data_IF_506117727450
#
_entry.id   IF_506117727450
#
_cell.length_a   1.000
_cell.length_b   1.000
_cell.length_c   1.000
_cell.angle_alpha   90.00
_cell.angle_beta   90.00
_cell.angle_gamma   90.00
#
_symmetry.space_group_name_H-M   'P 1'
#
loop_
_entity.id
_entity.type
_entity.pdbx_description
1 polymer ?
#
# COMPACT_ATOMS: atom_id res chain seq x y z
N UNK A 1 29.16 14.26 94.67
CA UNK A 1 29.89 12.45 94.50
C UNK A 1 29.67 11.92 93.65
N UNK A 2 30.24 11.12 93.27
CA UNK A 2 29.91 9.60 92.36
C UNK A 2 30.89 9.79 91.03
N UNK A 3 31.74 9.73 90.52
CA UNK A 3 32.95 9.61 89.27
C UNK A 3 31.92 8.23 89.16
N UNK A 4 31.69 8.27 87.82
CA UNK A 4 32.44 7.11 86.91
C UNK A 4 32.54 7.04 85.88
N UNK A 5 33.60 6.94 85.62
CA UNK A 5 34.71 6.63 84.48
C UNK A 5 34.21 5.36 83.16
N UNK A 6 33.91 6.34 82.07
CA UNK A 6 33.92 4.97 80.75
C UNK A 6 35.02 5.16 80.03
N UNK A 7 34.72 3.92 80.25
CA UNK A 7 36.08 3.20 79.26
C UNK A 7 35.07 3.23 77.89
N UNK A 8 36.52 3.89 76.72
CA UNK A 8 35.83 4.07 75.22
C UNK A 8 36.62 2.79 74.43
N UNK A 9 36.06 1.93 74.33
CA UNK A 9 35.75 0.84 73.13
C UNK A 9 36.09 1.03 71.97
N UNK A 10 37.24 1.52 71.34
CA UNK A 10 37.22 2.06 69.54
C UNK A 10 37.05 0.67 69.12
N UNK A 11 35.99 0.13 68.39
CA UNK A 11 35.84 -0.45 67.62
C UNK A 11 36.50 0.34 66.54
N UNK A 12 37.03 -0.26 65.35
CA UNK A 12 37.92 -0.25 63.86
C UNK A 12 36.66 -1.33 62.98
N UNK A 13 35.68 -0.51 62.37
CA UNK A 13 35.12 -1.45 61.73
C UNK A 13 35.96 -1.29 60.14
N UNK A 14 36.81 -1.87 59.41
CA UNK A 14 37.46 -2.37 58.14
C UNK A 14 36.34 -2.17 56.95
N UNK A 15 35.59 -1.41 56.44
CA UNK A 15 34.50 -1.74 55.56
C UNK A 15 35.39 -1.56 54.00
N UNK A 16 35.23 -3.11 53.77
CA UNK A 16 35.85 -2.92 52.58
C UNK A 16 35.39 -2.56 51.55
N UNK A 17 35.08 -1.52 50.62
CA UNK A 17 34.77 -1.02 49.62
C UNK A 17 34.44 -1.90 48.59
N UNK A 18 34.11 -3.04 48.30
CA UNK A 18 34.35 -3.21 47.11
C UNK A 18 33.43 -2.58 45.66
N UNK A 19 34.11 -1.59 45.18
CA UNK A 19 33.41 -1.00 43.95
C UNK A 19 33.31 -2.13 42.65
N UNK A 20 32.12 -1.97 42.87
CA UNK A 20 31.33 -3.34 41.71
C UNK A 20 31.22 -2.12 40.53
N UNK A 21 32.25 -1.96 39.86
CA UNK A 21 32.01 -1.15 38.83
C UNK A 21 31.23 -1.77 37.80
N UNK A 22 29.92 -1.41 37.78
CA UNK A 22 28.85 -1.78 36.60
C UNK A 22 29.14 -1.12 35.27
N UNK A 23 29.71 -2.32 34.74
CA UNK A 23 30.13 -1.65 33.19
C UNK A 23 28.52 -1.01 32.69
N UNK A 24 28.38 -0.05 32.52
CA UNK A 24 27.17 0.72 31.95
C UNK A 24 27.48 0.18 30.25
N UNK A 25 27.55 -1.06 29.58
CA UNK A 25 26.67 -1.14 28.68
C UNK A 25 25.67 -0.53 27.84
N UNK A 26 25.88 0.80 27.61
CA UNK A 26 24.97 1.31 26.32
C UNK A 26 25.11 0.59 25.34
N UNK A 27 24.13 -0.21 25.43
CA UNK A 27 23.30 -0.67 24.28
C UNK A 27 23.25 0.36 23.42
N UNK A 28 23.87 0.39 22.87
CA UNK A 28 23.76 1.58 21.63
C UNK A 28 22.07 1.10 21.01
N UNK A 29 21.33 1.62 20.90
CA UNK A 29 20.10 1.36 20.05
C UNK A 29 20.66 0.97 18.34
N UNK A 30 20.47 -0.64 18.19
CA UNK A 30 21.01 -0.43 17.00
C UNK A 30 20.61 0.41 15.68
N UNK A 31 21.46 1.13 14.89
CA UNK A 31 21.12 1.95 13.57
C UNK A 31 19.83 1.00 13.07
N UNK A 32 18.78 1.73 13.46
CA UNK A 32 17.89 0.96 12.29
C UNK A 32 17.89 1.50 11.27
N UNK A 33 18.53 0.42 10.23
CA UNK A 33 18.93 0.51 8.64
C UNK A 33 17.71 1.14 8.41
N UNK A 34 17.17 1.73 7.72
CA UNK A 34 16.50 2.17 6.67
C UNK A 34 16.20 1.22 5.31
N UNK A 35 15.25 0.36 4.94
CA UNK A 35 14.72 -0.35 3.50
C UNK A 35 15.56 -0.09 2.43
N UNK A 36 16.22 -0.60 1.84
CA UNK A 36 16.82 -0.14 0.44
C UNK A 36 15.74 0.38 -0.60
N UNK A 37 16.09 1.58 -0.93
CA UNK A 37 14.98 1.67 -2.52
C UNK A 37 16.19 1.63 -3.16
N UNK A 38 15.70 0.61 -4.44
CA UNK A 38 16.10 0.84 -5.45
C UNK A 38 15.26 0.54 -6.97
N UNK A 39 15.48 1.89 -7.98
CA UNK A 39 15.11 2.02 -9.47
C UNK A 39 15.06 0.99 -10.46
N UNK A 40 14.73 0.84 -10.99
CA UNK A 40 14.45 -0.57 -12.39
C UNK A 40 13.85 0.45 -13.56
N UNK A 41 14.75 0.54 -14.41
CA UNK A 41 13.63 1.16 -15.62
C UNK A 41 13.66 0.35 -16.39
N UNK A 42 12.09 0.53 -16.90
CA UNK A 42 11.18 -0.73 -17.88
C UNK A 42 11.10 -0.05 -18.99
N UNK A 43 11.08 -1.05 -19.36
CA UNK A 43 10.53 -0.77 -21.22
C UNK A 43 9.32 -1.48 -21.56
N UNK A 44 8.52 -0.86 -21.38
CA UNK A 44 6.91 -1.56 -21.75
C UNK A 44 6.70 -1.72 -23.00
N UNK A 45 6.61 -2.49 -23.73
CA UNK A 45 5.97 -3.17 -24.78
C UNK A 45 4.66 -2.65 -25.05
N UNK A 46 3.87 -2.74 -24.23
CA UNK A 46 2.03 -2.28 -24.33
C UNK A 46 2.09 -1.11 -24.07
N UNK A 47 3.06 -0.20 -23.39
CA UNK A 47 2.52 1.57 -23.88
C UNK A 47 3.64 2.30 -24.55
N UNK A 48 4.76 1.24 -25.28
CA UNK A 48 6.12 1.41 -25.76
C UNK A 48 6.99 3.02 -25.22
N UNK A 49 6.88 2.96 -23.85
CA UNK A 49 7.63 3.78 -23.05
C UNK A 49 8.47 3.24 -22.11
N UNK A 50 9.34 4.01 -21.83
CA UNK A 50 10.03 3.54 -20.35
C UNK A 50 9.43 3.58 -19.31
N UNK A 51 8.75 3.04 -18.13
CA UNK A 51 8.20 3.25 -16.85
C UNK A 51 8.92 3.15 -15.69
N UNK A 52 9.50 3.77 -15.55
CA UNK A 52 10.54 3.29 -13.80
C UNK A 52 9.11 2.72 -13.12
N UNK A 53 9.89 1.95 -12.32
CA UNK A 53 9.13 1.68 -10.64
C UNK A 53 10.44 1.97 -9.97
N UNK A 54 9.79 1.70 -8.29
CA UNK A 54 10.94 1.98 -7.34
C UNK A 54 10.35 0.87 -6.77
N UNK A 55 11.71 -0.12 -6.24
CA UNK A 55 11.36 -0.87 -4.94
C UNK A 55 12.13 -0.82 -3.89
N UNK A 56 11.10 -1.39 -2.87
CA UNK A 56 11.60 -0.77 -1.57
C UNK A 56 11.95 -2.24 -0.75
N UNK A 57 13.49 -2.73 -1.04
CA UNK A 57 13.36 -4.22 -0.48
C UNK A 57 13.49 -4.51 0.83
N UNK A 58 13.38 -5.17 1.62
CA UNK A 58 13.18 -5.49 3.41
C UNK A 58 15.04 -5.69 3.71
N UNK A 59 15.07 -4.77 4.59
CA UNK A 59 16.39 -4.70 5.30
C UNK A 59 17.30 -5.75 5.18
N UNK A 60 16.66 -6.90 5.47
CA UNK A 60 17.87 -8.14 5.66
C UNK A 60 18.08 -8.96 4.18
N UNK A 61 17.35 -8.17 3.23
CA UNK A 61 17.19 -9.27 1.95
C UNK A 61 18.27 -9.68 1.47
N UNK A 62 19.61 -8.51 1.34
CA UNK A 62 21.26 -9.39 0.61
C UNK A 62 21.65 -10.01 1.68
N UNK A 63 21.15 -10.60 2.93
CA UNK A 63 21.38 -11.88 4.03
C UNK A 63 22.07 -13.02 3.13
N UNK A 64 23.62 -13.43 3.07
CA UNK A 64 23.61 -14.31 2.31
C UNK A 64 22.64 -16.05 2.78
N UNK A 65 22.19 -15.89 4.11
CA UNK A 65 21.17 -16.64 5.03
C UNK A 65 20.48 -16.61 4.27
N UNK A 66 19.62 -15.35 3.73
CA UNK A 66 18.10 -15.40 3.14
C UNK A 66 18.21 -15.58 1.90
N UNK A 67 18.99 -15.63 1.34
CA UNK A 67 19.18 -16.23 -0.40
C UNK A 67 18.30 -16.52 -1.06
N UNK A 68 17.88 -17.83 -0.25
CA UNK A 68 16.57 -18.27 -0.90
C UNK A 68 14.97 -18.07 -0.15
N UNK A 69 14.81 -17.15 0.55
CA UNK A 69 13.87 -16.54 1.09
C UNK A 69 12.98 -15.94 0.16
N UNK A 70 11.80 -16.32 -0.06
CA UNK A 70 10.88 -15.39 -1.20
C UNK A 70 10.10 -14.47 -0.25
N UNK A 71 9.46 -13.11 -0.65
CA UNK A 71 8.86 -12.54 -0.03
C UNK A 71 7.80 -12.01 -0.35
N UNK A 72 6.37 -11.81 0.44
CA UNK A 72 5.31 -10.87 -0.25
C UNK A 72 5.44 -9.79 -0.78
N UNK A 73 4.49 -9.31 -1.78
CA UNK A 73 4.80 -7.91 -2.31
C UNK A 73 3.60 -7.11 -2.42
N UNK A 74 3.58 -6.06 -1.89
CA UNK A 74 3.00 -4.43 -1.90
C UNK A 74 3.06 -4.05 -2.93
N UNK A 75 2.00 -3.75 -4.21
CA UNK A 75 2.03 -2.94 -5.31
C UNK A 75 1.17 -1.56 -4.39
N UNK A 76 2.07 -0.10 -4.98
CA UNK A 76 1.41 0.56 -4.14
C UNK A 76 1.50 1.69 -5.48
N UNK A 77 -0.20 2.17 -6.14
CA UNK A 77 0.00 3.01 -7.18
C UNK A 77 -0.31 5.04 -6.16
N UNK A 78 0.39 5.44 -7.54
CA UNK A 78 0.47 6.80 -7.05
C UNK A 78 -0.67 7.87 -7.37
N UNK A 79 -1.09 8.98 -7.43
CA UNK A 79 -2.01 9.51 -7.69
C UNK A 79 -1.78 10.33 -8.83
N UNK A 80 -3.23 10.71 -9.25
CA UNK A 80 -2.94 11.85 -10.59
C UNK A 80 -2.02 13.20 -10.69
N UNK A 81 -1.10 12.97 -11.80
CA UNK A 81 -0.03 14.05 -11.77
C UNK A 81 1.43 13.79 -11.00
N UNK A 82 1.57 12.58 -10.28
CA UNK A 82 2.21 12.06 -9.65
C UNK A 82 2.95 11.07 -9.99
N UNK A 83 4.23 9.99 -10.14
CA UNK A 83 5.20 9.47 -10.82
C UNK A 83 5.55 8.13 -9.56
N UNK A 84 6.08 7.22 -10.33
CA UNK A 84 6.50 6.31 -9.56
C UNK A 84 7.56 6.57 -8.21
N UNK A 85 8.22 7.55 -8.56
CA UNK A 85 8.90 8.04 -6.70
C UNK A 85 8.28 8.54 -6.13
N UNK A 86 7.00 9.00 -6.10
CA UNK A 86 6.10 9.86 -5.10
C UNK A 86 6.04 9.37 -3.84
N UNK A 87 5.42 8.34 -3.21
CA UNK A 87 5.77 7.21 -2.24
C UNK A 87 6.79 7.03 -1.53
N UNK A 88 8.02 7.24 -1.97
CA UNK A 88 9.63 7.43 -1.26
C UNK A 88 10.09 8.36 -0.98
N UNK A 89 9.55 9.72 -1.62
CA UNK A 89 9.70 10.99 -2.10
C UNK A 89 9.02 12.14 -0.82
N UNK A 90 7.97 11.43 -1.10
CA UNK A 90 6.62 12.30 -0.23
C UNK A 90 7.02 11.63 1.19
N UNK A 91 6.59 10.54 1.38
CA UNK A 91 6.65 9.83 2.47
C UNK A 91 8.08 9.61 3.37
N UNK A 92 7.72 8.81 4.52
CA UNK A 92 8.62 7.92 5.05
C UNK A 92 8.63 6.31 5.13
N UNK A 93 8.06 6.03 3.56
CA UNK A 93 7.93 4.68 3.35
C UNK A 93 9.24 3.87 3.58
N UNK A 94 10.25 3.85 3.10
CA UNK A 94 11.02 3.18 3.11
C UNK A 94 11.08 2.74 4.79
N UNK A 95 11.12 3.68 5.72
CA UNK A 95 11.37 3.68 7.39
C UNK A 95 10.77 3.04 7.47
N UNK A 96 9.11 3.42 7.57
CA UNK A 96 8.04 2.45 8.32
C UNK A 96 8.02 0.85 7.27
N UNK A 97 8.77 0.85 5.96
CA UNK A 97 9.06 -0.78 5.44
C UNK A 97 9.87 -1.47 6.02
N UNK A 98 10.64 -0.67 6.77
CA UNK A 98 11.71 -1.43 7.43
C UNK A 98 11.67 -2.07 8.59
N UNK A 99 9.87 -2.29 9.09
CA UNK A 99 9.76 -3.18 10.16
C UNK A 99 8.55 -4.36 9.52
N UNK A 100 8.70 -4.50 8.25
CA UNK A 100 8.10 -5.92 7.55
C UNK A 100 9.10 -6.20 6.46
N UNK A 101 8.67 -7.94 6.56
CA UNK A 101 9.16 -8.83 5.85
C UNK A 101 8.26 -8.80 4.20
N UNK A 102 8.45 -8.02 3.74
CA UNK A 102 8.10 -7.58 2.88
C UNK A 102 8.42 -7.13 1.34
N UNK A 103 8.44 -6.70 0.29
CA UNK A 103 8.77 -6.00 -1.19
C UNK A 103 7.64 -5.10 -1.25
N UNK A 104 7.81 -3.28 -1.41
CA UNK A 104 7.04 -2.61 -1.72
C UNK A 104 7.56 -1.97 -3.26
N UNK A 105 6.33 -2.32 -4.15
CA UNK A 105 6.80 -2.07 -5.59
C UNK A 105 5.80 -0.45 -5.87
N UNK A 106 6.46 0.83 -6.15
CA UNK A 106 5.76 1.97 -6.84
C UNK A 106 5.83 1.73 -8.29
N UNK A 107 5.13 1.49 -9.42
CA UNK A 107 5.11 1.71 -10.43
C UNK A 107 5.12 3.06 -10.72
N UNK A 108 5.90 3.25 -12.16
CA UNK A 108 5.08 4.56 -13.17
C UNK A 108 3.82 4.46 -13.56
N UNK A 109 2.35 5.14 -13.45
CA UNK A 109 1.02 5.26 -14.17
C UNK A 109 0.89 6.49 -14.89
N UNK A 110 1.08 7.21 -14.85
CA UNK A 110 1.26 8.56 -15.73
C UNK A 110 0.20 8.97 -15.61
N UNK A 111 -0.60 9.90 -15.62
CA UNK A 111 -1.99 10.35 -15.72
C UNK A 111 -3.13 9.08 -16.40
N UNK A 112 -2.82 7.57 -16.63
CA UNK A 112 -3.32 6.80 -17.13
C UNK A 112 -4.18 6.71 -16.57
N UNK A 113 -4.78 7.20 -15.23
CA UNK A 113 -5.80 6.05 -14.50
C UNK A 113 -5.63 4.31 -14.70
N UNK A 114 -4.78 3.72 -14.72
CA UNK A 114 -4.14 2.87 -14.56
C UNK A 114 -5.47 1.67 -15.47
N UNK A 115 -5.49 2.43 -16.79
CA UNK A 115 -6.60 2.08 -17.40
C UNK A 115 -5.89 1.37 -19.05
N UNK A 116 -6.54 1.15 -19.75
CA UNK A 116 -6.46 0.61 -20.94
C UNK A 116 -7.11 1.45 -21.66
N UNK A 117 -6.51 3.03 -22.09
CA UNK A 117 -7.17 4.00 -23.09
C UNK A 117 -8.22 3.61 -23.93
N UNK A 118 -9.53 4.54 -23.84
CA UNK A 118 -10.55 4.19 -25.48
C UNK A 118 -10.02 4.66 -26.45
N UNK A 119 -8.96 5.80 -26.52
CA UNK A 119 -8.85 6.68 -27.42
C UNK A 119 -7.45 6.74 -28.12
N UNK A 120 -6.44 6.22 -26.97
CA UNK A 120 -5.07 6.15 -27.48
C UNK A 120 -4.78 4.90 -27.61
N UNK A 121 -4.56 4.22 -28.11
CA UNK A 121 -4.30 2.42 -27.97
C UNK A 121 -3.16 2.22 -28.01
N UNK A 122 -2.08 3.03 -27.94
CA UNK A 122 -0.98 2.60 -27.03
C UNK A 122 -0.81 2.93 -25.28
N UNK A 123 -1.62 3.71 -24.94
CA UNK A 123 -1.82 3.74 -23.37
C UNK A 123 -2.66 2.97 -22.86
N UNK A 124 -1.76 1.58 -22.41
CA UNK A 124 -2.46 0.32 -22.03
C UNK A 124 -2.11 0.05 -20.15
N UNK A 125 -2.20 1.01 -19.53
CA UNK A 125 -1.29 1.11 -18.43
C UNK A 125 -2.54 -0.10 -17.49
N UNK A 126 -3.84 -0.67 -17.67
CA UNK A 126 -4.13 -1.80 -17.03
C UNK A 126 -3.54 -3.30 -17.30
N UNK A 127 -3.47 -3.50 -18.75
CA UNK A 127 -2.78 -4.56 -19.16
C UNK A 127 -1.09 -4.29 -19.02
N UNK A 128 -0.13 -3.18 -18.59
CA UNK A 128 1.43 -2.93 -18.26
C UNK A 128 1.40 -3.81 -17.07
N UNK A 129 0.28 -2.97 -16.22
CA UNK A 129 1.00 -3.89 -14.45
C UNK A 129 0.41 -4.94 -14.44
N UNK A 130 -0.91 -5.73 -15.08
CA UNK A 130 -0.99 -6.97 -15.17
C UNK A 130 -0.14 -8.18 -15.98
N UNK A 131 0.26 -7.82 -17.30
CA UNK A 131 1.06 -8.69 -18.18
C UNK A 131 2.31 -8.30 -18.43
N UNK A 132 2.83 -7.50 -17.45
CA UNK A 132 4.26 -6.54 -17.71
C UNK A 132 5.21 -6.46 -16.72
N UNK A 133 4.51 -6.18 -15.97
CA UNK A 133 5.13 -5.27 -14.78
C UNK A 133 5.18 -6.42 -13.45
N UNK A 134 3.88 -6.78 -13.16
CA UNK A 134 4.06 -7.88 -11.98
C UNK A 134 4.60 -9.08 -12.35
N UNK A 135 4.99 -9.48 -13.56
CA UNK A 135 5.52 -10.39 -14.25
C UNK A 135 7.61 -10.09 -14.10
N UNK A 136 7.21 -8.67 -14.44
CA UNK A 136 8.98 -8.56 -14.29
C UNK A 136 9.41 -8.40 -12.81
N UNK A 137 8.49 -8.22 -11.87
CA UNK A 137 9.00 -8.03 -10.70
C UNK A 137 9.05 -9.44 -10.23
N UNK A 138 8.50 -10.59 -10.36
CA UNK A 138 8.47 -11.56 -10.38
C UNK A 138 9.60 -12.37 -10.67
N UNK A 139 10.21 -11.87 -12.06
CA UNK A 139 11.35 -11.96 -12.43
C UNK A 139 12.95 -11.92 -11.98
N UNK A 140 12.54 -10.83 -11.23
CA UNK A 140 13.78 -9.87 -11.04
C UNK A 140 14.14 -9.91 -9.29
N UNK A 141 13.05 -10.49 -8.77
CA UNK A 141 12.74 -10.14 -7.09
C UNK A 141 12.31 -11.70 -6.67
N UNK A 142 12.85 -11.90 -5.16
CA UNK A 142 12.55 -13.09 -5.06
C UNK A 142 11.07 -12.88 -3.89
N UNK A 143 9.97 -12.79 -5.02
CA UNK A 143 8.92 -12.34 -4.25
C UNK A 143 7.91 -13.78 -4.52
N UNK A 144 7.08 -14.00 -3.61
CA UNK A 144 5.80 -15.15 -3.89
C UNK A 144 4.59 -14.99 -4.89
N UNK A 145 4.46 -15.67 -5.86
CA UNK A 145 3.80 -15.27 -7.14
C UNK A 145 2.65 -15.97 -6.78
N UNK A 146 1.76 -16.00 -5.70
CA UNK A 146 0.40 -16.30 -5.42
C UNK A 146 -0.28 -15.22 -4.45
N UNK A 147 -1.84 -15.22 -5.08
CA UNK A 147 -2.49 -14.56 -4.52
C UNK A 147 -2.36 -14.13 -3.33
N UNK A 148 -2.21 -15.03 -2.23
CA UNK A 148 -2.30 -14.78 -0.98
C UNK A 148 -1.00 -13.76 -0.38
N UNK A 149 0.29 -13.93 -0.98
CA UNK A 149 1.44 -12.96 -1.32
C UNK A 149 1.54 -11.57 -1.73
N UNK A 150 0.15 -11.14 -2.22
CA UNK A 150 0.12 -10.22 -3.42
C UNK A 150 -0.61 -9.18 -2.81
N UNK A 151 -0.49 -8.18 -2.97
CA UNK A 151 -1.30 -7.02 -2.30
C UNK A 151 -1.05 -5.87 -3.34
N UNK A 152 -2.44 -4.93 -3.68
CA UNK A 152 -1.89 -3.72 -4.09
C UNK A 152 -2.72 -2.79 -3.38
N UNK A 153 -2.23 -0.90 -3.55
CA UNK A 153 -2.75 0.14 -2.70
C UNK A 153 -2.43 1.06 -3.39
N UNK A 154 -3.16 2.24 -3.15
CA UNK A 154 -2.57 3.27 -3.83
C UNK A 154 -3.61 4.85 -2.96
N UNK A 155 -3.61 5.41 -3.89
CA UNK A 155 -3.86 7.01 -3.09
C UNK A 155 -4.39 7.83 -4.74
N UNK A 156 -5.90 8.26 -3.85
CA UNK A 156 -6.55 8.93 -5.13
C UNK A 156 -6.54 8.13 -6.64
N UNK A 157 -6.03 8.59 -7.95
CA UNK A 157 -5.98 7.64 -8.69
C UNK A 157 -5.87 6.55 -8.67
N UNK A 158 -5.11 6.47 -7.77
CA UNK A 158 -3.89 5.01 -7.82
C UNK A 158 -5.16 3.99 -6.79
N UNK A 159 -5.52 4.73 -5.75
CA UNK A 159 -6.64 4.06 -5.19
C UNK A 159 -8.05 3.85 -6.33
N UNK A 160 -8.60 4.35 -6.65
CA UNK A 160 -9.00 4.22 -7.94
C UNK A 160 -8.72 2.97 -8.70
N UNK A 161 -7.32 3.02 -8.86
CA UNK A 161 -6.41 1.42 -9.73
C UNK A 161 -6.53 0.50 -8.94
N UNK A 162 -6.30 0.59 -7.59
CA UNK A 162 -6.15 -0.85 -6.57
C UNK A 162 -7.45 -1.39 -6.43
N UNK A 163 -8.37 -0.40 -6.34
CA UNK A 163 -9.62 -1.27 -6.07
C UNK A 163 -10.41 -1.69 -7.44
N UNK A 164 -10.23 -1.55 -8.49
CA UNK A 164 -10.45 -1.90 -10.03
C UNK A 164 -9.69 -3.04 -10.38
N UNK A 165 -8.30 -3.21 -9.97
CA UNK A 165 -7.63 -4.45 -9.98
C UNK A 165 -8.03 -5.48 -9.23
N UNK A 166 -8.73 -5.32 -8.20
CA UNK A 166 -9.04 -6.11 -7.15
C UNK A 166 -10.82 -6.72 -7.22
N UNK A 167 -11.20 -5.78 -8.32
CA UNK A 167 -12.59 -6.12 -8.64
C UNK A 167 -12.63 -7.17 -10.22
N UNK A 168 -11.67 -6.53 -10.69
CA UNK A 168 -11.58 -7.50 -12.48
C UNK A 168 -10.34 -8.57 -12.15
N UNK A 169 -9.76 -8.46 -11.09
CA UNK A 169 -8.68 -9.36 -11.08
C UNK A 169 -8.65 -10.04 -9.78
N UNK A 170 -9.79 -10.44 -8.88
CA UNK A 170 -10.02 -11.16 -7.87
C UNK A 170 -9.18 -12.18 -7.53
N UNK A 171 -8.22 -12.95 -8.48
CA UNK A 171 -7.61 -14.22 -8.03
C UNK A 171 -6.08 -13.65 -8.17
N UNK A 172 -5.88 -12.07 -8.40
CA UNK A 172 -4.39 -11.88 -8.06
C UNK A 172 -4.16 -11.23 -6.51
N UNK A 173 -5.10 -10.93 -6.27
CA UNK A 173 -4.62 -10.03 -4.61
C UNK A 173 -4.91 -10.50 -3.61
N UNK A 174 -4.10 -10.77 -2.06
CA UNK A 174 -5.48 -10.97 -1.30
C UNK A 174 -5.59 -9.73 0.01
N UNK A 175 -5.53 -8.56 -0.73
CA UNK A 175 -5.55 -7.15 0.16
C UNK A 175 -5.29 -6.23 -1.05
N UNK A 176 -6.78 -5.30 -1.59
CA UNK A 176 -7.14 -4.17 -1.66
C UNK A 176 -7.32 -2.93 -0.66
N UNK A 177 -5.75 -2.02 -0.80
CA UNK A 177 -6.35 -0.55 -0.13
C UNK A 177 -6.24 0.86 -1.23
N UNK A 178 -7.19 1.24 -0.44
CA UNK A 178 -7.35 2.77 -1.08
C UNK A 178 -6.94 4.24 -0.12
N UNK A 179 -6.59 4.48 -0.32
CA UNK A 179 -6.17 6.01 0.50
C UNK A 179 -6.76 7.20 -0.22
N UNK A 180 -8.28 7.94 0.23
CA UNK A 180 -8.60 8.79 -0.41
C UNK A 180 -9.13 8.54 -1.88
N UNK A 181 -9.93 7.62 -2.61
CA UNK A 181 -9.46 6.86 -3.61
C UNK A 181 -10.40 7.93 -4.75
N UNK A 182 -10.27 7.89 -6.26
CA UNK A 182 -11.26 8.64 -6.95
C UNK A 182 -12.35 7.47 -7.57
N UNK A 183 -12.51 7.37 -6.61
CA UNK A 183 -13.61 6.05 -6.96
C UNK A 183 -14.67 6.03 -8.10
N UNK A 184 -15.21 6.89 -8.05
CA UNK A 184 -16.28 7.11 -9.23
C UNK A 184 -15.65 8.44 -10.68
N UNK A 185 -14.47 8.17 -10.56
CA UNK A 185 -13.68 8.94 -11.54
C UNK A 185 -14.19 8.60 -13.37
N UNK A 186 -14.77 7.14 -13.44
CA UNK A 186 -15.25 6.91 -14.47
C UNK A 186 -16.40 7.28 -14.91
N UNK A 187 -17.30 8.15 -13.69
CA UNK A 187 -18.09 8.71 -14.37
C UNK A 187 -18.22 10.24 -14.31
N UNK A 188 -17.06 10.63 -13.66
CA UNK A 188 -17.04 12.21 -13.68
C UNK A 188 -17.44 12.81 -15.16
N UNK A 189 -17.92 14.09 -15.01
CA UNK A 189 -18.58 14.59 -16.30
C UNK A 189 -17.70 15.95 -16.12
N UNK A 190 -17.64 16.86 -17.23
CA UNK A 190 -17.20 18.33 -17.33
C UNK A 190 -17.82 19.12 -16.13
N UNK A 191 -19.37 18.84 -16.14
CA UNK A 191 -20.05 19.80 -14.85
C UNK A 191 -19.12 19.48 -13.43
N UNK A 192 -19.14 17.88 -13.25
CA UNK A 192 -18.72 17.31 -12.10
C UNK A 192 -17.26 18.01 -11.55
N UNK A 193 -16.21 18.59 -12.59
CA UNK A 193 -15.00 19.02 -12.07
C UNK A 193 -15.07 20.24 -12.57
N UNK A 194 -16.03 20.74 -12.43
CA UNK A 194 -16.14 22.43 -12.76
C UNK A 194 -14.78 23.36 -11.93
N UNK A 195 -13.92 23.96 -11.97
CA UNK A 195 -12.85 24.44 -11.39
C UNK A 195 -11.67 23.65 -11.02
N UNK A 196 -11.87 22.29 -11.65
CA UNK A 196 -11.09 21.47 -11.53
C UNK A 196 -10.25 20.85 -13.24
N UNK A 197 -10.65 21.73 -14.00
CA UNK A 197 -10.32 21.85 -15.20
C UNK A 197 -8.94 20.71 -15.60
N UNK A 198 -7.87 20.88 -14.84
CA UNK A 198 -6.68 20.16 -15.04
C UNK A 198 -7.05 18.54 -15.27
N UNK A 199 -8.02 17.78 -14.37
CA UNK A 199 -7.72 16.65 -13.97
C UNK A 199 -9.23 16.51 -15.04
N UNK A 200 -10.11 16.92 -15.15
CA UNK A 200 -11.04 16.92 -16.65
C UNK A 200 -10.44 16.31 -17.59
N UNK A 201 -9.20 17.31 -17.85
CA UNK A 201 -8.66 17.19 -19.56
C UNK A 201 -7.78 15.61 -19.78
N UNK A 202 -7.50 14.55 -18.09
CA UNK A 202 -7.20 13.72 -18.06
C UNK A 202 -7.81 12.21 -18.90
N UNK A 203 -9.39 12.83 -18.34
CA UNK A 203 -10.53 11.28 -18.49
C UNK A 203 -10.76 11.28 -19.46
N UNK A 204 -11.31 12.34 -20.97
CA UNK A 204 -11.82 12.16 -21.91
C UNK A 204 -10.76 11.25 -22.56
N UNK A 205 -9.55 11.56 -23.02
CA UNK A 205 -8.58 10.44 -23.36
C UNK A 205 -7.99 8.92 -22.80
N UNK A 206 -8.47 9.07 -21.66
CA UNK A 206 -8.66 7.84 -20.92
C UNK A 206 -9.44 6.99 -20.60
N UNK A 207 -11.12 7.35 -20.85
CA UNK A 207 -11.82 6.72 -20.67
C UNK A 207 -13.12 6.70 -21.90
N UNK A 208 -12.84 7.88 -22.95
CA UNK A 208 -13.48 8.54 -24.52
C UNK A 208 -14.97 9.01 -23.77
N UNK A 209 -15.77 9.02 -24.36
CA UNK A 209 -16.97 10.17 -23.81
C UNK A 209 -18.02 9.18 -23.38
N UNK A 210 -19.04 9.66 -22.50
CA UNK A 210 -19.18 9.63 -21.08
C UNK A 210 -20.31 8.13 -21.22
N UNK A 211 -20.23 7.71 -22.79
CA UNK A 211 -21.17 6.09 -23.15
C UNK A 211 -20.36 5.30 -23.17
N UNK A 212 -19.02 5.85 -23.52
CA UNK A 212 -17.92 4.95 -24.07
C UNK A 212 -17.62 3.47 -23.52
N UNK A 213 -17.60 2.69 -24.08
CA UNK A 213 -17.65 1.00 -24.03
C UNK A 213 -16.46 0.85 -22.46
N UNK A 214 -15.03 1.59 -22.98
CA UNK A 214 -14.39 1.59 -22.03
C UNK A 214 -14.54 2.57 -20.94
N UNK A 215 -15.32 3.95 -20.42
CA UNK A 215 -15.67 4.27 -19.38
C UNK A 215 -16.73 3.23 -18.46
N UNK A 216 -17.81 2.54 -19.36
CA UNK A 216 -18.43 1.89 -19.06
C UNK A 216 -18.15 0.74 -17.88
N UNK A 217 -16.79 -0.32 -18.83
CA UNK A 217 -16.12 -1.19 -18.31
C UNK A 217 -15.28 -0.68 -16.92
N UNK A 218 -14.92 0.01 -16.49
CA UNK A 218 -14.19 1.17 -15.57
C UNK A 218 -14.92 1.59 -14.58
N UNK A 219 -16.09 1.69 -14.89
CA UNK A 219 -17.14 2.14 -13.72
C UNK A 219 -17.43 1.00 -12.63
N UNK A 220 -16.57 1.50 -11.67
CA UNK A 220 -16.50 0.50 -10.54
C UNK A 220 -17.93 0.35 -9.39
N UNK A 221 -18.73 1.09 -9.31
CA UNK A 221 -20.21 1.17 -8.49
C UNK A 221 -20.91 0.35 -9.32
N UNK A 222 -20.77 0.68 -11.12
CA UNK A 222 -21.78 -0.59 -11.60
C UNK A 222 -20.79 -1.97 -12.01
N UNK A 223 -19.88 -1.64 -11.79
CA UNK A 223 -19.15 -3.40 -11.67
C UNK A 223 -18.90 -3.87 -10.40
N UNK A 224 -19.25 -3.37 -9.35
CA UNK A 224 -19.84 -3.73 -8.00
C UNK A 224 -21.23 -4.57 -7.95
N UNK A 225 -22.24 -3.68 -8.40
CA UNK A 225 -23.48 -3.32 -8.70
C UNK A 225 -23.88 -4.84 -9.25
N UNK A 226 -23.54 -5.22 -10.65
CA UNK A 226 -23.77 -5.98 -11.26
C UNK A 226 -22.77 -7.49 -11.13
N UNK A 227 -21.97 -7.38 -9.99
CA UNK A 227 -20.88 -8.65 -9.97
C UNK A 227 -22.17 -9.46 -9.36
N UNK A 228 -21.95 -11.23 -9.76
CA UNK A 228 -22.79 -11.84 -9.25
C UNK A 228 -21.87 -12.66 -7.88
N UNK A 229 -22.60 -13.33 -7.24
CA UNK A 229 -22.55 -13.74 -5.79
C UNK A 229 -20.94 -14.71 -5.49
N UNK A 230 -20.68 -15.68 -6.57
CA UNK A 230 -19.80 -16.42 -6.51
C UNK A 230 -18.12 -15.18 -6.66
N UNK A 231 -18.85 -14.44 -7.45
CA UNK A 231 -17.39 -13.27 -7.91
C UNK A 231 -16.97 -12.73 -6.73
N UNK A 232 -18.49 -11.87 -5.73
CA UNK A 232 -18.52 -11.46 -4.55
C UNK A 232 -17.61 -11.98 -3.86
N UNK A 233 -17.78 -13.54 -3.52
CA UNK A 233 -16.74 -14.36 -2.59
C UNK A 233 -15.42 -14.56 -2.88
N UNK A 234 -15.40 -14.06 -3.89
CA UNK A 234 -14.04 -14.04 -4.13
C UNK A 234 -12.81 -12.92 -4.72
N UNK A 235 -13.82 -12.09 -4.48
CA UNK A 235 -13.18 -11.06 -3.93
C UNK A 235 -11.51 -10.67 -2.58
N UNK A 236 -10.94 -10.04 -3.20
CA UNK A 236 -9.82 -9.97 -1.90
C UNK A 236 -10.57 -8.86 -1.16
N UNK A 237 -9.94 -9.16 -0.08
CA UNK A 237 -10.32 -8.25 1.43
C UNK A 237 -9.92 -6.45 0.77
N UNK A 238 -11.07 -5.59 1.06
CA UNK A 238 -10.91 -4.19 0.80
C UNK A 238 -10.73 -3.05 1.97
N UNK A 239 -9.78 -2.54 1.93
CA UNK A 239 -9.78 -1.87 2.83
C UNK A 239 -9.34 -0.53 1.91
N UNK A 240 -10.26 0.75 2.83
CA UNK A 240 -10.56 2.26 2.09
C UNK A 240 -10.25 3.00 3.64
N UNK A 241 -9.82 4.23 3.27
CA UNK A 241 -9.65 5.30 4.23
C UNK A 241 -9.84 6.77 3.28
N UNK A 242 -10.22 7.81 4.33
CA UNK A 242 -10.92 9.25 3.43
C UNK A 242 -10.23 10.19 4.38
N UNK A 243 -9.72 11.30 4.00
CA UNK A 243 -9.67 12.42 5.45
C UNK A 243 -11.18 13.19 5.30
N UNK A 244 -11.49 13.86 6.52
CA UNK A 244 -12.95 14.11 6.66
C UNK A 244 -12.97 15.40 5.84
N UNK A 245 -11.60 15.73 5.74
CA UNK A 245 -11.55 17.43 5.27
C UNK A 245 -11.32 17.31 3.63
N UNK A 246 -11.34 15.54 3.20
CA UNK A 246 -11.11 15.55 1.86
C UNK A 246 -11.89 15.84 0.88
N UNK A 247 -11.79 16.41 -0.88
CA UNK A 247 -13.16 16.40 -1.41
C UNK A 247 -13.62 15.06 -1.87
N UNK A 248 -12.96 13.90 -1.55
CA UNK A 248 -13.23 13.01 -1.90
C UNK A 248 -14.07 11.98 -1.18
N UNK A 249 -14.19 13.15 0.23
CA UNK A 249 -14.43 11.87 1.61
C UNK A 249 -16.37 11.82 0.66
N UNK A 250 -17.27 12.47 0.73
CA UNK A 250 -18.33 11.99 0.28
C UNK A 250 -18.55 10.87 -0.87
N UNK A 251 -18.07 11.06 -1.79
CA UNK A 251 -17.65 9.59 -2.86
C UNK A 251 -17.14 8.78 -2.57
N UNK A 252 -16.11 8.32 -1.42
CA UNK A 252 -15.38 7.39 -0.23
C UNK A 252 -16.59 6.35 0.34
N UNK A 253 -17.57 7.26 1.16
CA UNK A 253 -18.96 7.11 1.47
C UNK A 253 -19.51 6.56 0.82
N UNK A 254 -20.15 7.12 -0.01
CA UNK A 254 -21.48 6.53 -0.91
C UNK A 254 -20.86 4.96 -1.92
N UNK A 255 -19.57 5.02 -1.90
CA UNK A 255 -18.77 3.73 -2.09
C UNK A 255 -18.88 2.50 -1.44
N UNK A 256 -18.70 2.86 0.07
CA UNK A 256 -18.44 2.24 1.06
C UNK A 256 -20.24 1.33 1.22
N UNK A 257 -21.25 2.37 1.67
CA UNK A 257 -22.61 2.08 1.26
C UNK A 257 -23.23 1.06 0.26
N UNK A 258 -22.68 1.07 -0.96
CA UNK A 258 -22.38 0.16 -1.75
C UNK A 258 -21.74 -1.03 -1.51
N UNK A 259 -20.45 -0.87 -0.78
CA UNK A 259 -20.02 -2.38 -0.66
C UNK A 259 -20.54 -3.04 0.53
N UNK A 260 -21.35 -2.05 2.04
CA UNK A 260 -22.02 -2.96 2.98
C UNK A 260 -23.48 -3.80 2.33
N UNK A 261 -23.85 -2.78 0.92
CA UNK A 261 -25.18 -3.35 0.90
C UNK A 261 -25.23 -4.32 -0.42
N UNK A 262 -24.14 -4.73 -0.89
CA UNK A 262 -23.22 -5.90 -1.67
C UNK A 262 -22.75 -7.04 -0.41
N UNK A 263 -23.04 -7.02 1.33
CA UNK A 263 -22.07 -7.36 1.61
C UNK A 263 -20.81 -7.95 0.99
N UNK A 264 -20.34 -6.52 0.71
CA UNK A 264 -18.65 -7.33 0.20
C UNK A 264 -17.72 -6.82 1.82
N UNK A 265 -16.89 -7.75 2.31
CA UNK A 265 -16.01 -7.63 2.88
C UNK A 265 -14.89 -6.37 2.53
N UNK A 266 -14.95 -5.87 4.19
CA UNK A 266 -14.61 -4.50 3.80
C UNK A 266 -13.80 -3.92 5.58
N UNK A 267 -13.06 -2.85 5.43
CA UNK A 267 -12.58 -2.02 6.20
C UNK A 267 -13.06 -0.39 5.99
N UNK A 268 -13.41 0.35 6.48
CA UNK A 268 -13.36 1.63 6.06
C UNK A 268 -12.96 2.41 7.10
N UNK A 269 -12.13 3.22 7.45
CA UNK A 269 -11.78 4.64 8.38
C UNK A 269 -12.26 5.83 7.49
N UNK A 270 -12.87 6.79 8.91
CA UNK A 270 -13.07 8.14 8.34
C UNK A 270 -11.68 8.88 9.45
N UNK A 271 -10.95 9.71 8.80
CA UNK A 271 -10.20 10.05 9.75
C UNK A 271 -9.86 11.41 9.63
N UNK A 272 -9.32 12.94 10.33
CA UNK A 272 -9.03 13.84 10.08
C UNK A 272 -7.70 14.06 9.35
N UNK A 273 -8.29 14.98 7.99
CA UNK A 273 -7.09 15.19 6.90
C UNK A 273 -7.75 15.54 6.17
N UNK A 274 -6.68 15.88 5.29
CA UNK A 274 -7.42 16.60 3.44
C UNK A 274 -6.81 15.52 2.58
N UNK A 275 -6.79 15.61 1.25
CA UNK A 275 -6.32 15.45 -0.46
C UNK A 275 -5.07 15.70 -0.13
N UNK A 276 -3.58 15.44 0.75
CA UNK A 276 -2.63 15.23 0.46
C UNK A 276 -1.86 14.83 1.16
N UNK A 277 -0.72 14.76 1.33
CA UNK A 277 0.59 13.66 1.29
C UNK A 277 0.95 13.78 3.04
N UNK A 278 0.86 14.53 3.63
CA UNK A 278 0.68 14.41 4.96
C UNK A 278 0.09 13.53 5.49
N UNK A 279 -1.52 13.32 4.68
CA UNK A 279 -2.48 12.25 5.42
C UNK A 279 -1.85 10.69 4.81
N UNK A 280 -1.33 10.83 3.78
CA UNK A 280 -1.01 9.56 3.20
C UNK A 280 -0.01 8.64 4.16
N UNK A 281 1.02 9.48 4.41
CA UNK A 281 2.28 9.43 4.60
C UNK A 281 1.81 8.53 6.49
N UNK A 282 0.79 9.55 6.63
CA UNK A 282 0.48 8.84 8.28
C UNK A 282 -0.40 7.35 7.93
N UNK A 283 -1.24 7.31 6.86
CA UNK A 283 -2.01 6.20 6.65
C UNK A 283 -1.29 4.99 5.77
N UNK A 284 -0.63 5.51 5.22
CA UNK A 284 0.03 4.34 4.48
C UNK A 284 0.76 3.05 5.70
N UNK A 285 1.24 3.33 6.71
CA UNK A 285 1.38 2.79 8.02
C UNK A 285 0.54 1.59 8.30
N UNK A 286 -0.57 2.07 8.44
CA UNK A 286 -2.22 0.94 8.22
C UNK A 286 -2.17 0.06 6.98
N UNK A 287 -1.69 0.48 6.06
CA UNK A 287 -1.64 -0.45 4.61
C UNK A 287 -0.76 -1.44 5.10
N UNK A 288 0.55 -1.00 5.14
CA UNK A 288 1.65 -1.84 6.24
C UNK A 288 1.22 -3.13 6.45
N UNK A 289 0.84 -2.43 8.02
CA UNK A 289 0.47 -3.45 8.86
C UNK A 289 -0.53 -4.36 8.23
N UNK A 290 -1.59 -3.93 7.70
CA UNK A 290 -2.78 -4.64 7.22
C UNK A 290 -1.99 -5.88 5.58
N UNK A 291 -1.24 -5.21 5.21
CA UNK A 291 -0.59 -6.07 4.57
C UNK A 291 0.22 -6.95 5.23
N UNK A 292 1.04 -6.99 5.93
CA UNK A 292 1.59 -7.81 6.78
C UNK A 292 0.68 -8.66 7.14
N UNK A 293 -0.04 -8.27 8.34
CA UNK A 293 -1.04 -9.54 8.47
C UNK A 293 -1.76 -10.57 7.72
N UNK A 294 -2.50 -9.83 6.75
CA UNK A 294 -3.05 -10.36 5.21
C UNK A 294 -2.19 -11.81 5.00
N UNK A 295 -0.75 -11.37 4.62
CA UNK A 295 0.01 -11.73 4.03
C UNK A 295 0.76 -13.37 5.38
N UNK A 296 0.19 -13.11 6.71
CA UNK A 296 0.57 -14.31 7.64
C UNK A 296 -0.54 -15.43 7.44
N UNK A 297 -1.81 -14.55 7.38
CA UNK A 297 -2.99 -15.28 7.64
C UNK A 297 -2.83 -17.21 6.65
N UNK A 298 -3.31 -17.52 6.94
CA UNK A 298 -3.20 -19.33 6.42
C UNK A 298 -4.28 -18.92 4.65
N UNK A 299 -3.82 -19.64 3.20
CA UNK A 299 -4.89 -19.33 2.22
C UNK A 299 -5.98 -19.58 2.76
N UNK A 300 -6.88 -19.03 2.16
CA UNK A 300 -8.19 -19.82 3.06
C UNK A 300 -7.95 -21.30 1.70
N UNK A 301 -8.65 -22.43 2.50
CA UNK A 301 -8.23 -24.03 1.75
C UNK A 301 -9.13 -23.82 0.19
N UNK A 302 -8.30 -23.94 -0.69
CA UNK A 302 -9.31 -23.95 -1.66
C UNK A 302 -10.52 -25.12 -1.27
N UNK A 303 -12.00 -24.77 -1.53
CA UNK A 303 -13.00 -25.89 -1.22
C UNK A 303 -13.10 -26.61 -2.58
N UNK A 304 -12.26 -27.63 -2.85
CA UNK A 304 -12.56 -28.80 -3.54
C UNK A 304 -14.37 -28.70 -3.98
N UNK A 305 -14.28 -28.02 -5.48
CA UNK A 305 -15.95 -28.33 -5.70
C UNK A 305 -16.06 -30.26 -6.10
N UNK A 306 -16.06 -30.73 -5.16
CA UNK A 306 -16.19 -32.11 -5.36
C UNK A 306 -17.27 -32.09 -7.18
N UNK A 307 -16.38 -33.54 -8.05
CA UNK A 307 -17.20 -33.57 -9.21
C UNK A 307 -18.30 -33.73 -9.41
#
# INVERSE_FOLDING_TARGET
MNKFTRASLLIVLLVSACCAQAANLRVEPAKQTSARVQTVQFASKLVGKTLPYNVVLPVNYDKPELRNTRYPVLYLLHGLFGHYDNWTTHTKLAEYASQYEMIIVTPEGNDGWYTDSGTAPRDKYESYLVQELIPDVEKRFRVNNNRASRAIGGLSMGGYGAVKFGVKYPDMFALVASLSGALDAATWSESDLRGFESIWRTLPPVFGAGNSSVRIANDLQKLLRELPPDRIAALPFIYLDCGTEDPLFQSNRDFVELLRSRKIAHEYRELPGNHSWTYWDAQVQDVLRLAAKRFAEPSPAVKAVAP
#
